data_IF_013314943662
#
_entry.id   IF_013314943662
#
_cell.length_a   1.000
_cell.length_b   1.000
_cell.length_c   1.000
_cell.angle_alpha   90.00
_cell.angle_beta   90.00
_cell.angle_gamma   90.00
#
_symmetry.space_group_name_H-M   'P 1'
#
loop_
_entity.id
_entity.type
_entity.pdbx_description
1 polymer ?
#
# COMPACT_ATOMS: atom_id res chain seq x y z
N UNK A 1 5.30 -28.62 11.79
CA UNK A 1 4.96 -27.59 10.20
C UNK A 1 4.93 -26.50 10.22
N UNK A 2 6.14 -25.77 9.85
CA UNK A 2 6.82 -24.24 9.46
C UNK A 2 5.76 -23.89 8.79
N UNK A 3 4.49 -23.95 8.57
CA UNK A 3 3.89 -22.78 7.84
C UNK A 3 4.86 -21.49 7.08
N UNK A 4 5.63 -21.44 6.04
CA UNK A 4 5.98 -20.26 5.65
C UNK A 4 5.07 -19.09 5.37
N UNK A 5 4.92 -18.98 6.79
CA UNK A 5 4.37 -17.28 6.66
C UNK A 5 5.21 -16.36 5.58
N UNK A 6 5.04 -16.11 4.66
CA UNK A 6 5.95 -14.83 4.58
C UNK A 6 4.97 -13.47 4.69
N UNK A 7 6.28 -13.00 5.16
CA UNK A 7 5.92 -11.69 6.04
C UNK A 7 5.03 -10.76 5.36
N UNK A 8 3.54 -10.54 6.02
CA UNK A 8 2.94 -9.60 4.88
C UNK A 8 2.97 -8.18 5.35
N UNK A 9 3.39 -7.61 4.03
CA UNK A 9 4.34 -6.27 4.03
C UNK A 9 2.80 -4.99 3.83
N UNK A 10 1.51 -5.50 4.08
CA UNK A 10 0.49 -4.64 4.18
C UNK A 10 0.55 -4.20 5.82
N UNK A 11 -0.57 -3.20 6.03
CA UNK A 11 -0.85 -2.63 6.85
C UNK A 11 -2.04 -3.32 7.57
N UNK A 12 -3.39 -3.32 6.72
CA UNK A 12 -4.83 -3.90 6.93
C UNK A 12 -4.81 -5.62 6.01
N UNK A 13 -5.38 -7.06 7.26
CA UNK A 13 -5.56 -8.28 7.08
C UNK A 13 -6.77 -8.25 6.95
N UNK A 14 -8.06 -7.92 7.36
CA UNK A 14 -9.54 -8.24 7.24
C UNK A 14 -9.92 -8.06 5.77
N UNK A 15 -9.19 -7.58 4.84
CA UNK A 15 -9.72 -7.14 3.36
C UNK A 15 -9.26 -8.26 2.63
N UNK A 16 -9.72 -8.59 1.84
CA UNK A 16 -10.02 -9.37 0.73
C UNK A 16 -10.27 -9.47 -0.45
N UNK A 17 -9.96 -9.23 -1.78
CA UNK A 17 -8.79 -9.06 -2.02
C UNK A 17 -7.50 -8.00 -1.53
N UNK A 18 -6.41 -8.08 -1.59
CA UNK A 18 -5.58 -6.82 -1.06
C UNK A 18 -4.18 -7.19 -1.25
N UNK A 19 -3.61 -5.66 -2.14
CA UNK A 19 -2.21 -5.68 -2.41
C UNK A 19 -1.48 -5.07 -1.79
N UNK A 20 -0.71 -5.78 -0.49
CA UNK A 20 0.46 -5.28 0.54
C UNK A 20 1.55 -4.61 0.22
N UNK A 21 2.37 -4.03 0.43
CA UNK A 21 3.57 -3.38 0.42
C UNK A 21 4.38 -3.16 1.22
N UNK A 22 5.56 -3.04 1.69
CA UNK A 22 6.64 -1.87 2.22
C UNK A 22 7.09 -1.17 1.11
N UNK A 23 7.52 0.13 0.97
CA UNK A 23 8.01 0.70 0.10
C UNK A 23 9.28 1.69 0.94
N UNK A 24 10.44 1.92 0.32
CA UNK A 24 11.57 2.29 0.96
C UNK A 24 11.13 3.99 0.85
N UNK A 25 11.28 4.37 1.79
CA UNK A 25 11.12 5.76 1.98
C UNK A 25 12.57 6.41 2.30
N UNK A 26 13.10 7.55 0.59
CA UNK A 26 13.84 8.60 0.45
C UNK A 26 13.64 9.77 0.44
N UNK A 27 13.78 10.15 1.70
CA UNK A 27 13.13 11.66 2.08
C UNK A 27 11.57 11.61 1.68
N UNK A 28 11.25 12.71 0.39
CA UNK A 28 10.08 12.32 0.06
C UNK A 28 9.28 11.85 -0.90
N UNK A 29 10.82 10.74 -1.29
CA UNK A 29 10.64 9.70 -2.31
C UNK A 29 10.35 8.61 -2.10
N UNK A 30 9.16 7.64 -2.82
CA UNK A 30 9.34 6.11 -2.39
C UNK A 30 9.69 5.15 -3.52
N UNK A 31 10.11 4.32 -3.18
CA UNK A 31 10.99 3.35 -3.72
C UNK A 31 9.77 2.01 -3.53
N UNK A 32 9.58 1.22 -4.46
CA UNK A 32 8.84 0.29 -4.81
C UNK A 32 9.58 -0.91 -4.98
N UNK A 33 9.65 -2.25 -3.86
CA UNK A 33 10.43 -3.06 -3.78
C UNK A 33 9.80 -4.83 -4.33
N UNK A 34 9.75 -5.48 -5.37
CA UNK A 34 9.10 -6.45 -5.41
C UNK A 34 9.01 -7.09 -4.53
N UNK A 35 10.02 -7.37 -3.70
CA UNK A 35 10.32 -8.54 -2.98
C UNK A 35 9.92 -8.11 -1.58
N UNK A 36 9.00 -7.16 -1.41
CA UNK A 36 8.65 -6.72 -0.16
C UNK A 36 7.00 -6.26 -0.61
N UNK A 37 6.80 -7.16 -1.75
CA UNK A 37 5.06 -6.96 -1.89
C UNK A 37 4.17 -8.11 -1.97
N UNK A 38 2.89 -8.34 -1.72
CA UNK A 38 2.58 -9.47 -1.85
C UNK A 38 0.69 -8.72 -2.04
N UNK A 39 0.28 -9.75 -2.96
CA UNK A 39 -0.95 -9.83 -3.62
C UNK A 39 -1.42 -10.96 -2.50
N UNK A 40 -2.89 -10.66 -1.56
CA UNK A 40 -3.55 -11.51 -0.60
C UNK A 40 -4.95 -11.72 -1.31
N UNK A 41 -5.25 -12.86 -1.81
CA UNK A 41 -7.12 -13.62 -2.15
C UNK A 41 -6.29 -13.44 -3.60
N UNK A 42 -7.78 -13.32 -4.15
CA UNK A 42 -8.32 -13.84 -5.29
C UNK A 42 -8.41 -12.53 -6.47
N UNK A 43 -7.27 -12.16 -7.00
CA UNK A 43 -7.64 -11.08 -7.72
C UNK A 43 -8.09 -11.35 -9.38
N UNK A 44 -9.14 -10.52 -9.79
CA UNK A 44 -9.49 -10.76 -11.33
C UNK A 44 -8.56 -10.28 -12.25
N UNK A 45 -8.46 -10.34 -13.38
CA UNK A 45 -7.51 -9.56 -14.84
C UNK A 45 -8.30 -8.52 -14.74
N UNK A 46 -9.22 -7.78 -14.78
CA UNK A 46 -9.85 -6.49 -14.51
C UNK A 46 -9.04 -5.59 -13.15
N UNK A 47 -9.11 -6.33 -12.00
CA UNK A 47 -8.53 -5.78 -10.52
C UNK A 47 -7.02 -5.53 -10.85
N UNK A 48 -6.70 -6.74 -11.36
CA UNK A 48 -4.97 -6.40 -11.71
C UNK A 48 -4.60 -5.17 -12.27
N UNK A 49 -5.38 -4.86 -13.45
CA UNK A 49 -5.48 -3.56 -14.89
C UNK A 49 -5.25 -2.45 -13.61
N UNK A 50 -6.21 -2.49 -13.00
CA UNK A 50 -6.79 -1.12 -12.07
C UNK A 50 -5.74 -0.67 -11.48
N UNK A 51 -5.35 -2.11 -10.40
CA UNK A 51 -4.01 -1.60 -9.55
C UNK A 51 -3.21 -1.39 -10.46
N UNK A 52 -2.33 -2.09 -11.57
CA UNK A 52 -1.28 -1.47 -12.01
C UNK A 52 -1.24 -0.07 -12.56
N UNK A 53 -2.24 0.44 -13.05
CA UNK A 53 -3.17 1.82 -13.67
C UNK A 53 -3.00 2.63 -12.42
N UNK A 54 -3.50 2.12 -11.10
CA UNK A 54 -3.47 3.21 -10.09
C UNK A 54 -2.34 3.26 -9.30
N UNK A 55 -1.71 1.99 -8.93
CA UNK A 55 -0.24 2.24 -8.36
C UNK A 55 1.10 3.45 -8.47
N UNK A 56 1.11 3.59 -9.64
CA UNK A 56 2.03 5.11 -9.86
C UNK A 56 1.32 5.75 -9.33
N UNK A 57 0.23 5.87 -9.44
CA UNK A 57 -0.37 7.36 -8.79
C UNK A 57 -0.52 7.62 -7.44
N UNK A 58 -0.89 6.54 -6.54
CA UNK A 58 -0.98 5.96 -5.22
C UNK A 58 0.55 6.62 -4.90
N UNK A 59 1.43 6.22 -5.66
CA UNK A 59 3.02 6.80 -4.84
C UNK A 59 3.07 8.24 -4.89
N UNK A 60 2.58 8.84 -5.87
CA UNK A 60 2.97 10.31 -6.53
C UNK A 60 1.97 10.48 -5.33
N UNK A 61 1.05 10.78 -4.90
CA UNK A 61 -0.18 10.65 -3.88
C UNK A 61 0.76 11.00 -2.59
N UNK A 62 1.38 9.55 -2.24
CA UNK A 62 1.59 9.49 -1.12
C UNK A 62 3.43 10.27 -0.65
N UNK A 63 4.18 10.39 -2.03
CA UNK A 63 5.00 11.04 -1.98
C UNK A 63 4.38 12.84 -1.40
N UNK A 64 3.56 13.31 -2.08
CA UNK A 64 2.81 14.78 -1.85
C UNK A 64 2.35 14.75 -0.35
N UNK A 65 1.65 13.69 0.13
CA UNK A 65 1.73 13.58 1.34
C UNK A 65 2.36 13.65 2.42
N UNK A 66 3.67 12.45 2.18
CA UNK A 66 5.38 13.05 2.56
C UNK A 66 5.65 14.78 2.50
N UNK A 67 5.54 15.36 1.48
CA UNK A 67 6.14 16.97 1.56
C UNK A 67 4.78 17.70 2.26
N UNK A 68 3.88 17.30 2.65
CA UNK A 68 3.00 18.15 3.06
C UNK A 68 2.68 17.73 4.57
N UNK A 69 3.73 17.00 4.99
CA UNK A 69 3.26 16.28 6.73
C UNK A 69 2.61 15.44 7.03
N UNK A 70 1.61 15.09 5.95
CA UNK A 70 0.41 14.31 6.00
C UNK A 70 1.08 13.19 6.72
N UNK A 71 1.82 12.61 5.68
CA UNK A 71 2.55 11.26 6.48
C UNK A 71 3.75 11.77 6.99
N UNK A 72 3.93 11.00 8.03
CA UNK A 72 5.01 11.91 9.17
C UNK A 72 5.55 10.57 9.46
N UNK A 73 7.29 10.61 8.90
CA UNK A 73 8.21 9.36 8.94
C UNK A 73 8.35 8.95 10.08
N UNK A 74 8.22 10.37 11.31
CA UNK A 74 8.32 9.78 12.87
C UNK A 74 6.94 9.80 14.01
N UNK A 75 5.99 9.40 12.97
CA UNK A 75 4.37 10.06 13.57
C UNK A 75 3.81 8.48 12.69
N UNK A 76 3.13 7.44 13.69
CA UNK A 76 2.53 7.12 12.94
C UNK A 76 1.21 7.27 12.89
N UNK A 77 0.55 7.63 11.48
CA UNK A 77 -0.50 8.03 11.24
C UNK A 77 -1.27 7.83 9.73
N UNK A 78 -2.18 6.81 10.18
CA UNK A 78 -2.93 6.44 8.49
C UNK A 78 -3.52 7.37 7.87
N UNK A 79 -3.14 7.14 6.27
CA UNK A 79 -4.05 8.25 5.64
C UNK A 79 -4.60 6.80 4.77
N UNK A 80 -5.45 7.65 4.26
CA UNK A 80 -6.88 6.83 3.05
C UNK A 80 -6.82 7.79 1.57
N UNK A 81 -6.57 7.02 0.95
CA UNK A 81 -6.14 7.02 -0.63
C UNK A 81 -7.24 6.59 -1.30
N UNK A 82 -8.29 7.46 -2.28
CA UNK A 82 -8.94 6.90 -3.08
C UNK A 82 -8.92 7.20 -4.86
N UNK A 83 -8.77 6.36 -5.52
CA UNK A 83 -8.47 6.33 -6.81
C UNK A 83 -9.30 5.14 -7.49
N UNK A 84 -9.81 5.10 -8.89
CA UNK A 84 -10.24 4.20 -9.84
C UNK A 84 -10.94 2.74 -9.25
N UNK A 85 -11.64 3.33 -7.70
CA UNK A 85 -12.91 2.14 -7.45
C UNK A 85 -11.16 1.17 -6.14
N UNK A 86 -9.99 1.59 -5.75
CA UNK A 86 -9.45 0.97 -5.67
C UNK A 86 -9.18 2.23 -3.73
N UNK A 87 -9.10 1.73 -3.23
CA UNK A 87 -8.19 2.24 -1.70
C UNK A 87 -6.87 2.06 -1.19
N UNK A 88 -5.83 2.71 -0.84
CA UNK A 88 -5.00 2.72 -0.48
C UNK A 88 -5.03 3.23 0.57
N UNK A 89 -4.69 2.70 1.88
CA UNK A 89 -4.35 2.82 3.33
C UNK A 89 -2.62 2.83 3.36
N UNK A 90 -2.49 4.27 4.01
CA UNK A 90 -0.73 4.21 3.74
C UNK A 90 -0.42 4.57 5.18
N UNK A 91 0.82 4.33 6.21
CA UNK A 91 1.20 5.16 7.31
C UNK A 91 2.56 4.33 6.99
N UNK A 92 3.37 5.50 7.66
CA UNK A 92 4.61 5.11 7.95
C UNK A 92 5.42 4.61 9.32
N UNK A 93 4.37 3.89 10.27
CA UNK A 93 4.31 3.56 11.47
C UNK A 93 5.81 4.04 12.37
N UNK A 94 6.25 5.40 12.17
CA UNK A 94 7.64 6.31 12.91
C UNK A 94 8.69 5.19 12.46
N UNK A 95 8.98 4.60 11.52
CA UNK A 95 9.62 3.47 10.90
C UNK A 95 11.12 4.19 10.63
N UNK A 96 10.78 5.49 10.02
CA UNK A 96 11.97 7.18 9.14
C UNK A 96 12.83 6.32 8.28
N UNK A 97 11.82 5.37 7.81
CA UNK A 97 12.51 5.09 6.44
C UNK A 97 11.52 3.99 5.94
N UNK A 98 10.57 3.67 5.95
CA UNK A 98 8.93 2.62 5.31
C UNK A 98 7.88 3.46 5.01
N UNK A 99 7.08 3.58 4.13
CA UNK A 99 5.62 3.40 4.32
C UNK A 99 5.07 2.59 4.20
N UNK A 100 4.40 1.74 5.03
CA UNK A 100 3.50 0.46 5.07
C UNK A 100 2.03 0.73 4.23
N UNK A 101 1.59 0.03 3.02
CA UNK A 101 0.68 -0.03 2.11
C UNK A 101 -0.58 -1.40 2.09
N UNK A 102 -1.38 -0.95 2.14
CA UNK A 102 -2.69 -1.88 1.30
C UNK A 102 -3.35 -1.35 0.74
N UNK A 103 -3.69 -2.13 -0.15
CA UNK A 103 -4.62 -1.30 -1.61
C UNK A 103 -5.56 -2.71 -2.07
N UNK A 104 -6.85 -2.41 -1.83
CA UNK A 104 -7.90 -2.91 -2.01
C UNK A 104 -9.11 -2.23 -2.60
N UNK A 105 -10.49 -2.75 -3.58
CA UNK A 105 -11.30 -2.85 -3.76
C UNK A 105 -12.03 -1.80 -2.83
N UNK A 106 -12.57 -0.75 -3.57
CA UNK A 106 -13.54 0.32 -2.61
C UNK A 106 -14.87 -0.38 -2.27
N UNK A 107 -15.18 -1.41 -3.34
CA UNK A 107 -16.45 -2.15 -3.05
C UNK A 107 -16.00 -3.43 -3.44
N UNK A 108 -16.79 -4.53 -3.02
CA UNK A 108 -16.69 -6.15 -3.62
C UNK A 108 -16.79 -5.67 -5.45
N UNK A 109 -16.04 -6.99 -6.30
CA UNK A 109 -16.88 -6.50 -7.28
C UNK A 109 -18.15 -7.32 -7.41
N UNK A 110 -19.19 -6.73 -7.78
CA UNK A 110 -20.45 -6.82 -8.05
C UNK A 110 -20.46 -8.14 -9.19
#
# INVERSE_FOLDING_TARGET
>A
MTSSISPQWGLRYDITPCFGARLVQERNRLHYLGDRAGLYGKFSPELLRELDHSFPIFISLMEAALRSSELDPHNSRSISLEREGLVCEADTRGSCGYVYITIYPASPPI
#
